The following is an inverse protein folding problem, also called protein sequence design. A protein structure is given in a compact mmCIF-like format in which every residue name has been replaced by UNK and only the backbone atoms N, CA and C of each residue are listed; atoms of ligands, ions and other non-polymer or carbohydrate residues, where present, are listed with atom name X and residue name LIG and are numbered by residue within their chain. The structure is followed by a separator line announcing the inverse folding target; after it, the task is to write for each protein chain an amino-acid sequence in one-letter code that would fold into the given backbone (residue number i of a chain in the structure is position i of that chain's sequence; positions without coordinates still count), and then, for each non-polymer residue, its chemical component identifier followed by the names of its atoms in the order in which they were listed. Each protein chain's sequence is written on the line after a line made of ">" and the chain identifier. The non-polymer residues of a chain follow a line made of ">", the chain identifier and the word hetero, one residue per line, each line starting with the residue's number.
data_IF_541717049027
#
_entry.id   IF_541717049027
#
_cell.length_a   1.000
_cell.length_b   1.000
_cell.length_c   1.000
_cell.angle_alpha   90.00
_cell.angle_beta   90.00
_cell.angle_gamma   90.00
#
_symmetry.space_group_name_H-M   'P 1'
#
loop_
_entity.id
_entity.type
_entity.pdbx_description
1 polymer ?
#
# COMPACT_ATOMS: atom_id res chain seq x y z
N UNK A 1 -0.36 -2.92 -2.53
CA UNK A 1 -1.98 -2.96 -2.39
C UNK A 1 -2.09 -2.51 -3.71
N UNK A 2 -3.38 -2.70 -3.86
CA UNK A 2 -3.93 -2.31 -5.55
C UNK A 2 -5.13 -1.26 -5.35
N UNK A 3 -4.70 -0.43 -6.41
CA UNK A 3 -5.84 0.91 -6.93
C UNK A 3 -6.38 0.84 -7.77
N UNK A 4 -7.59 2.08 -8.08
CA UNK A 4 -7.66 2.03 -9.48
C UNK A 4 -8.95 2.96 -9.31
N UNK A 5 -8.89 3.71 -10.41
CA UNK A 5 -9.51 4.98 -10.90
C UNK A 5 -10.81 4.74 -11.61
N UNK A 6 -11.32 5.53 -10.78
CA UNK A 6 -13.30 5.10 -11.22
C UNK A 6 -13.99 6.55 -11.08
N UNK A 7 -14.16 7.28 -12.32
CA UNK A 7 -15.05 8.09 -12.31
C UNK A 7 -14.07 9.82 -11.97
N UNK A 8 -13.03 9.19 -12.13
CA UNK A 8 -12.04 10.43 -12.01
C UNK A 8 -11.31 10.36 -10.69
N UNK A 9 -11.18 9.55 -9.53
CA UNK A 9 -11.11 9.22 -8.36
C UNK A 9 -10.20 7.88 -7.60
N UNK A 10 -9.50 8.27 -7.16
CA UNK A 10 -8.76 6.60 -6.67
C UNK A 10 -9.08 6.20 -5.90
N UNK A 11 -9.54 4.80 -5.63
CA UNK A 11 -9.76 4.04 -4.50
C UNK A 11 -8.98 2.78 -4.13
N UNK A 12 -8.90 2.29 -3.32
CA UNK A 12 -8.60 1.06 -2.77
C UNK A 12 -9.14 -0.03 -3.53
N UNK A 13 -8.46 -0.91 -4.06
CA UNK A 13 -8.68 -2.08 -5.22
C UNK A 13 -8.93 -3.47 -4.68
N UNK A 14 -9.66 -4.51 -4.44
CA UNK A 14 -9.73 -5.66 -4.66
C UNK A 14 -10.23 -6.69 -5.68
N UNK A 15 -9.71 -7.78 -5.91
CA UNK A 15 -10.13 -8.66 -6.97
C UNK A 15 -10.88 -9.41 -6.46
N UNK A 16 -11.98 -9.88 -7.48
CA UNK A 16 -13.00 -10.47 -6.92
C UNK A 16 -13.12 -11.49 -8.49
N UNK A 17 -13.58 -12.86 -8.29
CA UNK A 17 -14.50 -13.29 -9.29
C UNK A 17 -14.87 -12.89 -10.19
N UNK A 18 -14.58 -13.17 -12.10
CA UNK A 18 -15.13 -13.27 -12.71
C UNK A 18 -15.32 -11.79 -13.03
N UNK A 19 -14.01 -10.95 -13.37
CA UNK A 19 -13.46 -10.13 -13.30
C UNK A 19 -14.20 -8.51 -12.91
N UNK A 20 -14.72 -8.99 -11.33
CA UNK A 20 -15.10 -8.15 -10.97
C UNK A 20 -13.96 -7.38 -9.81
N UNK A 21 -14.24 -6.17 -9.28
CA UNK A 21 -13.82 -5.90 -8.14
C UNK A 21 -14.66 -4.96 -6.75
N UNK A 22 -13.93 -4.90 -6.09
CA UNK A 22 -14.49 -4.02 -5.06
C UNK A 22 -13.75 -2.70 -5.04
N UNK A 23 -14.30 -1.49 -4.91
CA UNK A 23 -13.73 -0.22 -4.56
C UNK A 23 -14.20 -0.27 -3.20
N UNK A 24 -12.91 0.39 -2.47
CA UNK A 24 -13.69 0.46 -1.11
C UNK A 24 -13.25 2.42 -0.84
N UNK A 25 -13.66 3.12 -0.10
CA UNK A 25 -14.19 4.11 0.80
C UNK A 25 -14.40 4.31 1.74
N UNK A 26 -13.87 5.39 2.40
CA UNK A 26 -14.40 5.69 3.86
C UNK A 26 -15.57 6.88 4.12
N UNK A 27 -16.03 7.45 2.88
CA UNK A 27 -17.02 8.67 2.78
C UNK A 27 -18.28 7.34 2.44
N UNK A 28 -19.50 7.72 2.94
CA UNK A 28 -20.87 7.48 2.03
C UNK A 28 -20.89 7.99 1.08
N UNK A 29 -20.46 7.37 -0.53
CA UNK A 29 -20.50 7.38 -1.42
C UNK A 29 -22.07 6.82 -2.05
N UNK A 30 -22.48 7.38 -3.18
CA UNK A 30 -23.87 7.50 -3.74
C UNK A 30 -23.44 5.82 -4.23
N UNK A 31 -24.36 5.01 -4.10
CA UNK A 31 -24.09 3.76 -4.32
C UNK A 31 -23.26 2.42 -3.83
N UNK A 32 -22.24 3.05 -3.06
CA UNK A 32 -21.29 2.40 -2.08
C UNK A 32 -21.96 1.59 -0.61
N UNK A 33 -21.82 0.16 -0.74
CA UNK A 33 -22.77 -0.53 0.35
C UNK A 33 -21.86 -0.39 1.82
N UNK A 34 -22.22 -0.19 2.79
CA UNK A 34 -21.56 -0.05 4.22
C UNK A 34 -20.99 -1.52 4.49
N UNK A 35 -19.75 -1.70 4.81
CA UNK A 35 -19.14 -2.87 5.25
C UNK A 35 -19.18 -2.95 6.72
N UNK A 36 -19.77 -4.60 7.23
CA UNK A 36 -20.26 -4.70 8.73
C UNK A 36 -18.55 -4.51 9.61
N UNK A 37 -18.41 -3.90 10.33
CA UNK A 37 -17.81 -3.74 11.68
C UNK A 37 -16.76 -4.87 11.78
N UNK A 38 -15.66 -5.20 11.53
CA UNK A 38 -14.69 -6.27 12.09
C UNK A 38 -14.02 -5.83 13.08
N UNK A 39 -14.01 -6.72 13.96
CA UNK A 39 -13.12 -6.85 15.02
C UNK A 39 -12.14 -7.65 14.75
N UNK A 40 -11.03 -6.63 14.72
CA UNK A 40 -9.69 -7.21 14.60
C UNK A 40 -8.97 -8.07 15.67
N UNK A 41 -8.06 -9.45 15.40
CA UNK A 41 -7.26 -10.28 16.17
C UNK A 41 -7.05 -9.75 17.59
N UNK A 42 -6.67 -8.04 17.81
CA UNK A 42 -6.76 -7.32 19.29
C UNK A 42 -7.82 -6.47 19.89
N UNK A 43 -8.75 -7.11 19.00
CA UNK A 43 -10.43 -6.49 19.99
C UNK A 43 -10.61 -4.94 19.45
N UNK A 44 -9.64 -4.29 17.87
CA UNK A 44 -10.11 -3.13 17.63
C UNK A 44 -11.08 -3.34 16.21
N UNK A 45 -11.97 -2.75 16.79
CA UNK A 45 -13.74 -2.33 16.17
C UNK A 45 -13.31 -1.65 14.92
N UNK A 46 -12.68 -1.85 13.78
CA UNK A 46 -12.51 -1.26 12.47
C UNK A 46 -14.35 -1.19 11.85
N UNK A 47 -15.24 -0.11 12.22
CA UNK A 47 -16.16 0.74 11.24
C UNK A 47 -15.99 1.55 9.84
N UNK A 48 -17.16 1.77 9.69
CA UNK A 48 -17.35 3.18 8.98
C UNK A 48 -16.46 2.96 7.19
N UNK A 49 -16.47 1.81 6.94
CA UNK A 49 -15.93 1.31 5.48
C UNK A 49 -16.64 1.13 4.55
N UNK A 50 -16.96 1.70 3.91
CA UNK A 50 -18.32 1.66 2.52
C UNK A 50 -17.79 0.63 1.00
N UNK A 51 -17.98 0.18 0.24
CA UNK A 51 -17.49 -0.86 -0.81
C UNK A 51 -18.61 -0.48 -1.77
N UNK A 52 -18.08 -0.69 -3.40
CA UNK A 52 -19.05 -0.90 -4.55
C UNK A 52 -18.48 -2.00 -5.26
N UNK A 53 -19.00 -3.14 -5.84
CA UNK A 53 -18.66 -3.97 -6.70
C UNK A 53 -18.80 -3.29 -7.96
N UNK A 54 -17.67 -3.44 -8.76
CA UNK A 54 -17.83 -3.22 -10.30
C UNK A 54 -17.06 -3.85 -11.01
N UNK A 55 -17.44 -3.77 -12.48
CA UNK A 55 -17.06 -4.67 -13.59
C UNK A 55 -15.23 -4.31 -13.77
N UNK A 56 -14.51 -4.91 -14.19
CA UNK A 56 -13.56 -4.21 -14.92
C UNK A 56 -13.33 -2.93 -15.91
N UNK A 57 -14.43 -3.10 -16.71
CA UNK A 57 -14.35 -1.98 -17.72
C UNK A 57 -15.13 -0.71 -17.37
N UNK A 58 -15.37 -0.51 -16.23
CA UNK A 58 -15.73 0.12 -15.68
C UNK A 58 -14.54 1.16 -15.04
N UNK A 59 -13.34 0.50 -14.52
CA UNK A 59 -11.93 1.23 -14.17
C UNK A 59 -11.38 2.42 -15.58
N UNK A 60 -10.92 3.53 -15.20
CA UNK A 60 -10.33 4.27 -16.00
C UNK A 60 -8.83 3.77 -16.06
N UNK A 61 -8.27 3.49 -14.81
CA UNK A 61 -6.91 2.92 -14.38
C UNK A 61 -6.90 1.48 -13.37
N UNK A 62 -5.95 1.19 -13.26
CA UNK A 62 -5.42 0.55 -11.69
C UNK A 62 -4.03 -0.12 -12.15
N UNK A 63 -3.52 -0.16 -11.06
CA UNK A 63 -2.28 -0.07 -10.51
C UNK A 63 -1.81 -0.97 -9.16
N UNK A 64 -1.01 -1.95 -9.14
CA UNK A 64 -0.27 -2.37 -7.59
C UNK A 64 0.66 -1.17 -7.38
N UNK A 65 0.48 -0.98 -5.93
CA UNK A 65 1.53 0.46 -5.50
C UNK A 65 1.95 -0.65 -4.62
N UNK A 66 3.56 -0.45 -4.74
CA UNK A 66 4.66 -1.01 -3.98
C UNK A 66 5.55 -0.24 -3.63
N UNK A 67 6.31 -0.17 -2.22
CA UNK A 67 7.51 0.69 -2.16
C UNK A 67 8.65 -0.02 -2.01
N UNK A 68 10.22 1.05 -2.18
CA UNK A 68 11.17 0.59 -1.94
C UNK A 68 11.47 1.47 -0.58
N UNK A 69 12.10 1.04 0.58
CA UNK A 69 12.81 2.27 1.18
C UNK A 69 14.49 2.05 1.14
N UNK A 70 15.26 3.37 1.13
CA UNK A 70 16.75 3.57 1.54
C UNK A 70 16.88 3.46 2.78
N UNK A 71 17.54 2.44 3.60
CA UNK A 71 18.08 2.35 4.89
C UNK A 71 19.70 1.97 4.95
N UNK A 72 20.54 3.06 5.47
CA UNK A 72 21.92 2.81 5.36
C UNK A 72 22.62 2.48 4.23
N UNK A 73 21.97 3.23 3.48
CA UNK A 73 22.41 3.07 1.82
C UNK A 73 22.41 1.91 1.03
N UNK A 74 21.20 0.89 1.55
CA UNK A 74 20.68 -0.29 1.22
C UNK A 74 19.32 -0.37 0.52
N UNK A 75 19.05 -0.59 -0.31
CA UNK A 75 17.09 -0.50 -0.72
C UNK A 75 16.90 -2.01 -0.03
N UNK A 76 15.57 -1.56 0.22
CA UNK A 76 15.24 -2.69 0.84
C UNK A 76 13.67 -2.63 0.40
N UNK A 77 12.59 -3.95 0.21
CA UNK A 77 11.14 -3.75 0.03
C UNK A 77 10.51 -3.48 1.01
N UNK A 78 9.75 -2.29 1.44
CA UNK A 78 8.65 -2.09 1.98
C UNK A 78 7.02 -2.04 2.01
N UNK A 79 7.02 -1.81 3.31
CA UNK A 79 5.37 -2.04 3.60
C UNK A 79 4.82 -1.28 4.22
N UNK A 80 3.22 -1.43 4.82
CA UNK A 80 2.71 -0.59 5.55
C UNK A 80 3.15 0.65 5.73
N UNK A 81 3.53 1.72 4.42
CA UNK A 81 3.77 2.88 4.17
C UNK A 81 2.51 3.77 5.34
N UNK A 82 1.39 4.11 5.32
CA UNK A 82 0.03 4.70 6.74
C UNK A 82 0.63 4.08 8.31
N UNK A 83 1.22 3.51 7.91
CA UNK A 83 2.52 3.12 9.72
C UNK A 83 3.14 3.90 9.74
N UNK A 84 4.03 4.30 9.18
CA UNK A 84 4.92 5.75 9.09
C UNK A 84 3.77 7.02 9.87
N UNK A 85 2.75 6.92 9.01
CA UNK A 85 2.18 8.32 10.12
C UNK A 85 1.56 8.11 10.95
N UNK A 86 0.97 6.59 11.41
CA UNK A 86 -0.05 6.50 12.67
C UNK A 86 1.38 6.45 14.20
N UNK A 87 2.30 5.25 13.39
CA UNK A 87 3.20 4.66 14.07
C UNK A 87 4.63 5.37 14.42
N UNK A 88 5.38 6.04 13.19
CA UNK A 88 6.17 6.68 13.02
C UNK A 88 7.74 5.32 12.53
N UNK A 89 6.85 4.81 12.27
CA UNK A 89 7.77 3.52 11.53
C UNK A 89 7.24 2.79 10.64
N UNK A 90 7.71 1.91 9.73
CA UNK A 90 7.68 1.52 8.69
C UNK A 90 8.26 -0.36 8.47
N UNK A 91 7.69 -0.66 7.92
CA UNK A 91 8.34 -2.13 7.65
C UNK A 91 8.91 -2.37 6.48
N UNK A 92 10.44 -2.96 6.77
CA UNK A 92 11.03 -3.36 5.69
C UNK A 92 11.42 -5.00 5.49
N UNK A 93 11.69 -5.33 3.93
CA UNK A 93 11.94 -6.92 4.29
C UNK A 93 13.00 -7.38 3.11
N UNK A 94 13.67 -8.33 3.16
CA UNK A 94 14.43 -8.95 2.87
C UNK A 94 14.61 -10.33 2.29
N UNK A 95 14.65 -10.97 1.34
CA UNK A 95 15.15 -12.26 1.22
C UNK A 95 16.46 -12.83 2.01
N UNK A 96 17.29 -12.13 1.21
CA UNK A 96 18.67 -12.00 1.61
C UNK A 96 18.96 -12.34 3.22
N UNK A 97 19.57 -13.48 3.31
CA UNK A 97 20.49 -13.95 5.06
C UNK A 97 21.28 -12.99 4.89
N UNK A 98 22.39 -12.94 4.30
CA UNK A 98 23.57 -12.39 4.84
C UNK A 98 22.51 -10.66 5.47
N UNK A 99 22.24 -10.40 4.57
CA UNK A 99 21.99 -8.72 4.66
C UNK A 99 20.63 -9.31 6.29
N UNK A 100 19.85 -10.09 6.39
CA UNK A 100 19.17 -9.98 7.11
C UNK A 100 19.88 -9.97 8.84
N UNK A 101 20.68 -11.17 8.27
CA UNK A 101 21.99 -11.01 9.69
C UNK A 101 22.82 -9.87 10.31
N UNK A 102 22.85 -8.84 9.14
CA UNK A 102 23.55 -8.21 9.26
C UNK A 102 23.14 -7.15 9.51
N UNK A 103 22.15 -7.01 9.63
CA UNK A 103 21.22 -5.69 9.90
C UNK A 103 20.29 -6.14 10.90
N UNK A 104 20.00 -7.28 11.65
CA UNK A 104 19.30 -7.38 12.93
C UNK A 104 17.64 -7.59 12.10
N UNK A 105 16.70 -8.52 10.97
CA UNK A 105 16.16 -8.36 10.85
C UNK A 105 14.91 -9.60 11.71
N UNK A 106 14.36 -9.85 11.51
CA UNK A 106 13.40 -11.04 12.55
C UNK A 106 13.23 -12.23 11.00
N UNK A 107 13.18 -13.37 11.49
CA UNK A 107 12.68 -14.30 10.47
C UNK A 107 11.29 -14.29 10.73
N UNK A 108 9.94 -14.35 9.37
CA UNK A 108 9.07 -14.43 9.45
C UNK A 108 8.67 -16.43 8.64
N UNK A 109 9.56 -16.50 8.11
CA UNK A 109 8.95 -17.85 7.21
C UNK A 109 10.93 -18.07 6.92
N UNK A 110 10.59 -19.31 5.74
CA UNK A 110 11.98 -20.20 5.53
C UNK A 110 12.89 -18.98 4.36
N UNK A 111 12.00 -18.12 4.01
CA UNK A 111 12.43 -17.45 2.70
C UNK A 111 12.04 -15.66 3.30
N UNK A 112 11.76 -15.53 4.16
CA UNK A 112 11.26 -13.79 4.36
C UNK A 112 11.90 -13.25 5.35
N UNK A 113 11.81 -12.04 5.97
CA UNK A 113 12.66 -11.65 6.48
C UNK A 113 12.11 -10.09 6.52
N UNK A 114 11.60 -9.55 7.91
CA UNK A 114 11.47 -8.22 8.10
C UNK A 114 12.19 -7.53 9.07
N UNK A 115 11.68 -6.31 9.30
CA UNK A 115 12.38 -5.09 10.12
C UNK A 115 11.57 -3.89 10.17
N UNK A 116 11.05 -3.86 11.72
CA UNK A 116 10.46 -2.32 11.65
C UNK A 116 11.48 -1.41 11.74
N UNK A 117 11.57 -0.13 10.56
CA UNK A 117 12.91 1.25 11.07
C UNK A 117 12.08 2.36 10.88
N UNK A 118 12.60 3.18 12.34
CA UNK A 118 11.97 4.68 12.37
C UNK A 118 11.72 5.60 10.85
N UNK A 119 10.62 6.33 10.74
CA UNK A 119 10.79 7.17 9.73
C UNK A 119 12.19 8.36 9.47
N UNK A 120 12.46 8.95 10.41
CA UNK A 120 13.75 9.84 10.56
C UNK A 120 15.24 8.53 10.10
N UNK A 121 15.03 7.36 10.13
CA UNK A 121 16.42 6.93 9.56
C UNK A 121 16.31 6.23 7.93
N UNK A 122 14.78 6.91 7.69
CA UNK A 122 14.78 6.30 5.80
C UNK A 122 15.41 7.75 5.21
N UNK A 123 15.92 7.61 4.33
CA UNK A 123 16.94 8.35 3.73
C UNK A 123 16.19 8.67 2.42
N UNK A 124 15.59 7.32 1.63
CA UNK A 124 14.69 8.00 1.16
C UNK A 124 13.65 6.57 0.76
N UNK A 125 12.39 7.13 0.03
CA UNK A 125 11.40 5.93 -0.52
C UNK A 125 11.00 6.61 -1.49
N UNK A 126 10.48 5.44 -2.45
CA UNK A 126 10.66 4.57 -4.07
C UNK A 126 9.21 4.22 -3.85
N UNK A 127 7.97 5.62 -4.76
CA UNK A 127 6.28 4.46 -4.63
C UNK A 127 7.03 3.98 -6.38
N UNK A 128 6.48 3.10 -6.27
CA UNK A 128 6.33 1.95 -7.50
C UNK A 128 4.94 1.64 -7.92
N UNK A 129 4.64 2.02 -8.96
CA UNK A 129 2.82 2.01 -9.88
C UNK A 129 3.37 0.72 -10.93
N UNK A 130 2.73 -0.42 -10.47
CA UNK A 130 2.82 -1.13 -11.26
C UNK A 130 1.14 -1.74 -12.19
N UNK A 131 1.03 -1.16 -13.18
CA UNK A 131 0.16 -1.45 -13.94
C UNK A 131 -0.52 -2.86 -14.01
N UNK A 132 -1.61 -2.68 -13.18
CA UNK A 132 -2.94 -3.56 -12.98
C UNK A 132 -3.46 -4.31 -14.70
N UNK A 133 -3.21 -5.01 -15.53
CA UNK A 133 -4.08 -4.86 -16.80
C UNK A 133 -3.85 -4.04 -18.12
N UNK A 134 -4.18 -3.89 -19.01
CA UNK A 134 -3.47 -3.37 -20.25
C UNK A 134 -4.52 -1.95 -20.12
N UNK A 135 -4.71 -1.18 -19.40
CA UNK A 135 -5.69 -0.19 -19.36
C UNK A 135 -5.05 1.24 -20.13
N UNK A 136 -5.53 1.64 -20.99
CA UNK A 136 -5.22 3.07 -22.18
C UNK A 136 -4.07 3.58 -21.55
N UNK A 137 -4.33 4.21 -19.76
CA UNK A 137 -3.20 5.06 -19.47
C UNK A 137 -1.99 4.72 -18.88
N UNK A 138 -2.29 3.69 -17.75
CA UNK A 138 -1.08 2.63 -17.48
C UNK A 138 -0.54 1.57 -18.10
N UNK A 139 0.63 1.76 -18.87
CA UNK A 139 0.96 0.40 -19.64
C UNK A 139 2.36 0.12 -19.24
N UNK A 140 3.23 0.74 -18.12
CA UNK A 140 4.57 0.76 -17.90
C UNK A 140 4.44 1.18 -16.36
N UNK A 141 5.99 0.13 -15.84
CA UNK A 141 5.87 0.62 -14.21
C UNK A 141 6.44 2.10 -14.31
N UNK A 142 5.96 2.47 -12.85
CA UNK A 142 5.91 4.20 -13.36
C UNK A 142 7.23 3.95 -11.75
N UNK A 143 8.07 4.58 -11.68
CA UNK A 143 8.99 4.53 -10.08
C UNK A 143 8.88 6.30 -9.79
N UNK A 144 8.71 6.86 -8.50
CA UNK A 144 8.63 8.16 -7.88
C UNK A 144 9.36 8.13 -6.71
N UNK A 145 10.36 9.03 -6.94
CA UNK A 145 11.84 9.06 -5.64
C UNK A 145 10.30 10.43 -4.61
N UNK A 146 10.32 9.89 -3.15
CA UNK A 146 9.75 11.02 -2.54
C UNK A 146 10.93 11.16 -1.41
N UNK A 147 11.48 12.37 -1.37
CA UNK A 147 12.58 12.91 -0.79
C UNK A 147 12.35 12.52 0.59
N UNK A 148 13.42 12.60 2.00
CA UNK A 148 12.73 12.68 3.01
C UNK A 148 12.24 13.57 3.55
N UNK A 149 12.81 14.72 3.48
CA UNK A 149 11.51 15.61 3.90
C UNK A 149 10.07 15.69 3.58
N UNK A 150 9.72 15.07 2.74
CA UNK A 150 8.10 14.54 2.10
C UNK A 150 8.18 13.53 2.38
N UNK A 151 8.60 12.65 3.59
CA UNK A 151 8.16 11.35 3.42
C UNK A 151 6.80 11.26 4.48
N UNK A 152 6.83 11.73 5.26
CA UNK A 152 5.72 12.08 6.37
C UNK A 152 4.96 12.61 5.72
N UNK A 153 4.97 13.36 5.25
CA UNK A 153 3.17 14.15 4.31
C UNK A 153 3.04 12.92 3.58
N UNK A 154 3.91 12.48 2.86
CA UNK A 154 3.15 11.65 1.91
C UNK A 154 2.31 9.95 2.12
N UNK A 155 3.27 10.12 3.42
CA UNK A 155 2.32 8.74 4.31
C UNK A 155 0.72 9.20 5.04
N UNK A 156 1.01 10.50 5.10
CA UNK A 156 -0.36 10.92 5.71
C UNK A 156 -1.00 11.00 4.12
N UNK A 157 -1.16 11.85 3.16
CA UNK A 157 -1.16 11.12 1.62
C UNK A 157 -2.22 9.70 1.46
N UNK A 158 -1.40 8.96 1.95
CA UNK A 158 -1.54 7.76 1.31
C UNK A 158 -2.45 7.30 2.62
N UNK A 159 -2.58 7.49 3.94
CA UNK A 159 -3.06 7.24 4.89
C UNK A 159 -4.63 7.57 4.80
N UNK A 160 -4.86 8.33 3.81
CA UNK A 160 -5.96 9.00 3.43
C UNK A 160 -6.50 7.79 2.38
N UNK A 161 -6.73 7.07 1.90
CA UNK A 161 -6.80 5.92 1.22
C UNK A 161 -6.85 4.38 1.89
N UNK A 162 -6.95 4.72 2.75
CA UNK A 162 -6.04 3.25 3.28
C UNK A 162 -7.32 2.69 4.36
#
# INVERSE_FOLDING_TARGET
>A
MNYGKYKGNIYRLSKLRDNKYYLFSWSNENDFKEVPSITDYKGVIHSGRYKKEIEINALEDAYALKYEAVYKGIRFDAALIEYLHKEGRMEIWTEDDDIAEKYDFERIDMFWYYKYIEGKDIEELVEIREPIFQFKDTKKVTKQVIPKDKILQYSEYIASFA
#
